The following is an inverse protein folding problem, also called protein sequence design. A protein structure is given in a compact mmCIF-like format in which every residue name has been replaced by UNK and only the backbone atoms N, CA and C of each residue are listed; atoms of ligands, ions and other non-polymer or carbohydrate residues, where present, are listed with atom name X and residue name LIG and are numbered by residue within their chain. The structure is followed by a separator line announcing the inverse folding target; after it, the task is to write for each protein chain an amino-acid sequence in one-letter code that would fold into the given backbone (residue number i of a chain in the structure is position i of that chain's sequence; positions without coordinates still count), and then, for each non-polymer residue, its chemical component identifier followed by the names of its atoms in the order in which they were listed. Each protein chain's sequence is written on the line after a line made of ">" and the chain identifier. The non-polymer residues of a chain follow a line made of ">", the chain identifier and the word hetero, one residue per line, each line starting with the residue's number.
data_IF_021081351183
#
_entry.id   IF_021081351183
#
_cell.length_a   1.000
_cell.length_b   1.000
_cell.length_c   1.000
_cell.angle_alpha   90.00
_cell.angle_beta   90.00
_cell.angle_gamma   90.00
#
_symmetry.space_group_name_H-M   'P 1'
#
loop_
_entity.id
_entity.type
_entity.pdbx_description
1 polymer ?
#
# COMPACT_ATOMS: atom_id res chain seq x y z
N UNK A 1 1.30 15.96 2.47
CA UNK A 1 1.56 14.30 3.24
C UNK A 1 3.00 14.47 2.41
N UNK A 2 4.49 14.61 2.63
CA UNK A 2 5.33 14.58 1.79
C UNK A 2 5.99 13.39 1.69
N UNK A 3 6.32 13.39 0.07
CA UNK A 3 6.57 12.31 -0.66
C UNK A 3 8.04 11.11 0.08
N UNK A 4 8.03 10.38 1.00
CA UNK A 4 9.16 9.48 1.19
C UNK A 4 10.06 9.10 0.30
N UNK A 5 10.35 10.37 -0.37
CA UNK A 5 11.80 9.83 -1.50
C UNK A 5 13.17 9.57 -0.64
N UNK A 6 13.48 8.31 -0.70
CA UNK A 6 14.62 8.05 -0.02
C UNK A 6 14.30 7.48 1.13
N UNK A 7 13.36 6.96 2.17
CA UNK A 7 13.20 5.79 3.17
C UNK A 7 12.90 4.63 2.87
N UNK A 8 13.62 3.66 3.22
CA UNK A 8 13.28 2.19 3.00
C UNK A 8 11.57 1.85 3.04
N UNK A 9 11.25 1.35 2.37
CA UNK A 9 9.39 1.12 2.65
C UNK A 9 9.58 -0.09 3.56
N UNK A 10 8.17 0.46 4.53
CA UNK A 10 8.28 -0.29 5.45
C UNK A 10 7.28 -1.35 5.68
N UNK A 11 7.36 -3.10 6.13
CA UNK A 11 6.76 -3.81 5.72
C UNK A 11 6.48 -4.05 7.39
N UNK A 12 5.03 -3.99 7.53
CA UNK A 12 4.50 -4.95 8.93
C UNK A 12 4.04 -6.33 8.63
N UNK A 13 4.84 -7.54 9.45
CA UNK A 13 4.45 -8.83 9.73
C UNK A 13 3.94 -8.94 11.04
N UNK A 14 2.55 -9.44 10.89
CA UNK A 14 1.65 -10.06 11.59
C UNK A 14 1.80 -11.72 11.56
N UNK A 15 2.36 -12.23 12.20
CA UNK A 15 3.05 -13.65 12.11
C UNK A 15 3.19 -14.48 13.41
N UNK A 16 2.54 -15.63 13.98
CA UNK A 16 2.59 -16.10 15.63
C UNK A 16 3.69 -16.67 15.77
N UNK A 17 3.60 -17.80 14.58
CA UNK A 17 5.11 -18.61 14.68
C UNK A 17 6.33 -18.28 14.42
N UNK A 18 7.63 -18.04 15.33
CA UNK A 18 8.50 -17.10 15.19
C UNK A 18 9.43 -17.95 14.85
N UNK A 19 9.76 -19.22 14.20
CA UNK A 19 10.66 -19.22 12.88
C UNK A 19 9.94 -18.46 11.61
N UNK A 20 8.53 -18.50 11.45
CA UNK A 20 8.37 -18.07 9.79
C UNK A 20 8.59 -16.57 10.08
N UNK A 21 7.91 -15.88 11.19
CA UNK A 21 8.32 -14.66 11.28
C UNK A 21 10.00 -14.01 11.41
N UNK A 22 10.75 -14.80 12.09
CA UNK A 22 11.93 -14.66 12.15
C UNK A 22 12.90 -14.34 10.83
N UNK A 23 12.14 -15.83 9.72
CA UNK A 23 12.86 -16.29 8.27
C UNK A 23 12.44 -14.65 7.32
N UNK A 24 11.08 -14.35 7.64
CA UNK A 24 10.48 -13.24 6.26
C UNK A 24 11.24 -12.08 7.13
N UNK A 25 11.25 -11.47 8.18
CA UNK A 25 12.02 -10.37 8.68
C UNK A 25 13.56 -10.71 8.39
N UNK A 26 13.88 -11.57 8.45
CA UNK A 26 15.75 -11.55 7.71
C UNK A 26 15.66 -11.47 6.69
N UNK A 27 15.17 -12.20 5.92
CA UNK A 27 14.78 -12.14 4.39
C UNK A 27 14.56 -10.47 3.38
N UNK A 28 13.33 -10.13 4.36
CA UNK A 28 12.70 -8.92 3.53
C UNK A 28 13.54 -7.82 4.33
N UNK A 29 14.80 -7.80 5.84
CA UNK A 29 15.79 -6.89 5.47
C UNK A 29 16.72 -6.67 5.08
N UNK A 30 17.59 -7.96 4.06
CA UNK A 30 17.96 -8.19 3.53
C UNK A 30 17.96 -7.50 2.20
N UNK A 31 16.81 -7.47 2.07
CA UNK A 31 16.30 -6.63 0.43
C UNK A 31 16.16 -4.64 0.77
N UNK A 32 16.56 -4.45 2.23
CA UNK A 32 16.63 -3.11 2.37
C UNK A 32 15.15 -2.63 2.69
N UNK A 33 13.72 -3.01 3.01
CA UNK A 33 12.94 -2.94 3.53
C UNK A 33 13.23 -2.69 5.12
N UNK A 34 12.60 -1.57 5.54
CA UNK A 34 12.01 -1.39 6.96
C UNK A 34 11.03 -2.69 7.61
N UNK A 35 11.16 -3.54 8.74
CA UNK A 35 10.77 -4.39 8.59
C UNK A 35 10.25 -3.81 10.58
N UNK A 36 8.83 -4.53 10.61
CA UNK A 36 8.50 -4.19 11.64
C UNK A 36 7.38 -6.04 12.24
N UNK A 37 8.00 -6.73 13.14
CA UNK A 37 7.32 -7.95 13.37
C UNK A 37 6.09 -7.93 14.67
N UNK A 38 4.97 -8.23 15.00
CA UNK A 38 4.18 -8.26 16.11
C UNK A 38 3.58 -9.98 15.65
N UNK A 39 3.31 -10.56 16.62
CA UNK A 39 2.60 -11.69 16.69
C UNK A 39 1.05 -11.32 17.19
N UNK A 40 0.77 -10.72 17.68
CA UNK A 40 -1.05 -10.23 17.81
C UNK A 40 -1.66 -9.67 16.86
N UNK A 41 -2.59 -9.63 16.78
CA UNK A 41 -3.91 -8.74 15.86
C UNK A 41 -3.60 -7.61 16.23
N UNK A 42 -4.32 -7.25 17.79
CA UNK A 42 -4.27 -6.02 18.54
C UNK A 42 -3.37 -5.61 18.56
N UNK A 43 -2.24 -5.78 18.31
CA UNK A 43 -0.88 -5.10 18.53
C UNK A 43 -0.78 -4.56 16.89
N UNK A 44 -0.63 -5.39 16.33
CA UNK A 44 -0.65 -4.91 14.61
C UNK A 44 -1.30 -3.82 14.59
N UNK A 45 -2.60 -3.60 14.77
CA UNK A 45 -3.75 -2.34 14.65
C UNK A 45 -3.14 -1.77 15.26
N UNK A 46 -2.19 -1.23 16.84
CA UNK A 46 -1.68 -0.36 17.44
C UNK A 46 -0.71 -0.05 16.22
N UNK A 47 0.09 -1.16 15.91
CA UNK A 47 1.48 -0.39 15.13
C UNK A 47 1.43 -0.01 13.75
N UNK A 48 0.56 -0.42 13.17
CA UNK A 48 -0.03 0.22 12.15
C UNK A 48 -0.32 1.61 11.87
N UNK A 49 -0.93 1.80 13.04
CA UNK A 49 -1.82 3.36 12.76
C UNK A 49 -0.82 4.34 13.18
N UNK A 50 0.05 3.78 14.12
CA UNK A 50 1.52 4.53 14.73
C UNK A 50 2.35 5.09 13.60
N UNK A 51 2.76 3.84 12.67
CA UNK A 51 3.64 3.83 11.82
C UNK A 51 3.20 3.54 10.19
N UNK A 52 1.95 3.57 10.19
CA UNK A 52 1.93 3.50 8.52
C UNK A 52 2.55 2.81 7.67
N UNK A 53 2.56 2.06 8.00
CA UNK A 53 3.71 0.90 7.12
C UNK A 53 2.62 0.73 5.62
N UNK A 54 3.94 0.54 4.87
CA UNK A 54 3.39 0.36 3.21
C UNK A 54 2.90 -0.79 2.65
N UNK A 55 2.89 -1.68 4.10
CA UNK A 55 2.44 -2.52 3.26
C UNK A 55 2.20 -3.92 4.50
N UNK A 56 1.22 -4.69 4.67
CA UNK A 56 0.98 -5.63 5.66
C UNK A 56 1.00 -6.81 5.11
N UNK A 57 1.85 -7.75 5.80
CA UNK A 57 1.99 -9.61 5.43
C UNK A 57 1.20 -9.98 6.86
N UNK A 58 0.40 -10.36 6.88
CA UNK A 58 -0.67 -10.75 7.66
C UNK A 58 -1.40 -12.08 8.15
N UNK A 59 -0.54 -13.08 9.20
CA UNK A 59 -1.41 -14.51 8.79
C UNK A 59 -3.35 -14.34 9.17
N UNK A 60 -3.74 -15.27 9.03
CA UNK A 60 -4.99 -15.70 9.00
C UNK A 60 -5.27 -16.17 10.68
N UNK A 61 -4.60 -16.57 10.97
CA UNK A 61 -4.62 -17.83 12.26
C UNK A 61 -3.62 -16.91 13.37
N UNK A 62 -4.55 -16.05 14.27
CA UNK A 62 -3.76 -15.04 15.12
C UNK A 62 -3.97 -15.82 16.20
N UNK A 63 -3.31 -15.46 17.77
CA UNK A 63 -4.04 -16.09 18.80
C UNK A 63 -4.79 -15.64 19.66
N UNK A 64 -5.40 -14.01 19.31
CA UNK A 64 -5.73 -13.50 19.83
C UNK A 64 -7.12 -12.52 19.20
N UNK A 65 -7.31 -12.51 17.53
CA UNK A 65 -8.64 -12.24 16.79
C UNK A 65 -7.78 -12.61 15.26
N UNK A 66 -8.82 -13.12 14.60
CA UNK A 66 -8.97 -13.38 13.33
C UNK A 66 -7.78 -12.50 12.39
N UNK A 67 -7.00 -12.83 11.67
CA UNK A 67 -6.35 -12.00 10.44
C UNK A 67 -7.73 -10.48 9.42
N UNK A 68 -9.01 -11.70 9.71
CA UNK A 68 -10.03 -11.15 8.84
C UNK A 68 -10.20 -10.03 9.28
N UNK A 69 -10.37 -10.38 10.54
CA UNK A 69 -10.74 -8.57 11.60
C UNK A 69 -9.81 -7.98 11.72
N UNK A 70 -8.53 -8.68 11.82
CA UNK A 70 -7.32 -6.82 11.96
C UNK A 70 -7.65 -6.57 10.62
N UNK A 71 -7.49 -7.38 9.63
CA UNK A 71 -8.28 -6.53 8.09
C UNK A 71 -8.89 -5.54 7.70
N UNK A 72 -10.29 -5.86 8.65
CA UNK A 72 -11.43 -5.10 8.26
C UNK A 72 -11.20 -4.18 9.45
N UNK A 73 -10.83 -3.99 10.48
CA UNK A 73 -10.42 -2.80 11.12
C UNK A 73 -9.63 -1.81 10.99
N UNK A 74 -8.51 -2.60 9.66
CA UNK A 74 -7.39 -1.73 9.13
C UNK A 74 -8.25 -0.97 8.43
N UNK A 75 -9.31 -1.27 7.45
CA UNK A 75 -10.32 -0.87 6.61
C UNK A 75 -11.05 0.76 7.06
N UNK A 76 -11.41 0.13 8.45
CA UNK A 76 -12.51 1.46 9.00
C UNK A 76 -11.45 2.33 9.08
N UNK A 77 -10.03 2.96 9.73
CA UNK A 77 -9.44 3.41 10.45
C UNK A 77 -8.99 4.57 8.93
N UNK A 78 -9.13 5.53 9.09
CA UNK A 78 -8.47 6.77 8.08
C UNK A 78 -7.17 6.40 8.06
N UNK A 79 -6.22 6.51 8.83
CA UNK A 79 -4.66 5.95 8.16
C UNK A 79 -4.25 5.20 8.03
N UNK A 80 -4.77 3.86 7.63
CA UNK A 80 -4.60 2.72 7.08
C UNK A 80 -5.61 2.21 6.32
N UNK A 81 -6.38 2.49 5.59
CA UNK A 81 -7.80 2.20 5.26
C UNK A 81 -7.03 1.74 3.51
N UNK A 82 -6.16 2.44 2.70
CA UNK A 82 -5.45 2.14 1.72
C UNK A 82 -4.25 1.38 2.29
N UNK A 83 -3.38 0.76 2.94
CA UNK A 83 -2.53 -0.14 3.28
C UNK A 83 -3.05 -1.05 2.52
N UNK A 84 -2.15 -1.59 1.75
CA UNK A 84 -1.87 -2.94 1.01
C UNK A 84 -2.32 -3.74 2.20
N UNK A 85 -2.74 -5.02 1.83
CA UNK A 85 -2.49 -6.26 2.73
C UNK A 85 -2.16 -7.58 2.24
N UNK A 86 -1.35 -8.30 2.55
CA UNK A 86 -0.78 -9.64 1.77
C UNK A 86 -1.58 -10.72 2.74
N UNK A 87 -2.60 -11.39 2.95
CA UNK A 87 -2.72 -12.65 3.45
C UNK A 87 -1.62 -13.95 3.39
N UNK A 88 -0.90 -14.40 4.70
CA UNK A 88 -0.68 -15.66 4.51
C UNK A 88 -2.04 -17.06 5.42
N UNK A 89 -2.18 -17.75 4.88
CA UNK A 89 -2.76 -18.82 5.14
C UNK A 89 -2.52 -20.45 4.53
N UNK A 90 -2.82 -21.25 5.59
CA UNK A 90 -2.98 -22.53 5.80
C UNK A 90 -3.95 -23.05 4.71
N UNK A 91 -5.01 -22.16 4.72
CA UNK A 91 -6.54 -22.89 3.84
C UNK A 91 -6.44 -22.56 2.67
N UNK A 92 -6.46 -23.47 2.01
CA UNK A 92 -6.90 -23.53 0.38
C UNK A 92 -8.06 -23.00 -0.57
N UNK A 93 -9.29 -23.12 0.75
CA UNK A 93 -10.63 -22.83 0.14
C UNK A 93 -11.33 -21.46 -0.20
N UNK A 94 -11.61 -22.16 -1.12
CA UNK A 94 -12.26 -20.79 -2.51
C UNK A 94 -12.98 -19.74 -1.75
N UNK A 95 -13.51 -20.05 -0.61
CA UNK A 95 -14.33 -19.12 0.26
C UNK A 95 -13.44 -18.22 0.81
N UNK A 96 -12.57 -19.14 1.34
CA UNK A 96 -11.59 -17.82 2.15
C UNK A 96 -11.07 -16.84 1.56
N UNK A 97 -10.43 -16.88 0.41
CA UNK A 97 -10.44 -16.04 -0.61
C UNK A 97 -11.19 -15.44 -1.09
N UNK A 98 -12.03 -16.05 -1.37
CA UNK A 98 -13.45 -14.28 -1.77
C UNK A 98 -13.71 -13.51 -0.42
N UNK A 99 -13.71 -14.22 0.86
CA UNK A 99 -14.02 -13.36 1.90
C UNK A 99 -12.71 -12.32 2.03
N UNK A 100 -11.53 -12.87 2.11
CA UNK A 100 -10.77 -11.65 1.87
C UNK A 100 -10.06 -10.59 1.12
N UNK A 101 -10.68 -11.42 -0.35
CA UNK A 101 -10.70 -10.23 -1.41
C UNK A 101 -12.18 -9.25 -1.15
N UNK A 102 -12.55 -9.53 -0.61
CA UNK A 102 -14.24 -8.79 -0.33
C UNK A 102 -13.88 -7.52 0.78
N UNK A 103 -13.17 -7.67 1.68
CA UNK A 103 -12.50 -7.28 3.02
C UNK A 103 -11.11 -6.50 1.83
N UNK A 104 -10.84 -5.99 0.79
CA UNK A 104 -10.27 -5.18 0.25
C UNK A 104 -8.66 -5.92 0.29
N UNK A 105 -8.18 -7.54 0.85
CA UNK A 105 -6.79 -7.75 0.71
C UNK A 105 -6.56 -7.88 -0.86
N UNK A 106 -5.08 -7.43 -0.92
CA UNK A 106 -4.74 -7.21 -2.35
C UNK A 106 -4.33 -8.36 -2.83
N UNK A 107 -4.07 -9.28 -2.14
CA UNK A 107 -3.13 -10.73 -2.64
C UNK A 107 -3.58 -11.78 -1.21
N UNK A 108 -3.27 -13.12 -1.81
CA UNK A 108 -3.47 -14.01 -1.01
C UNK A 108 -1.66 -15.45 -1.33
N UNK A 109 -1.46 -15.74 -0.28
CA UNK A 109 -0.49 -16.74 -0.04
C UNK A 109 -0.67 -17.96 0.69
N UNK A 110 -0.46 -19.21 0.10
CA UNK A 110 -1.15 -20.23 0.98
C UNK A 110 0.45 -21.36 1.44
N UNK A 111 0.10 -21.43 2.84
CA UNK A 111 1.25 -21.96 3.22
C UNK A 111 1.54 -23.55 3.54
N UNK A 112 2.36 -24.27 2.65
CA UNK A 112 3.22 -23.73 2.44
C UNK A 112 4.08 -22.83 1.50
N UNK A 113 4.96 -21.54 1.04
CA UNK A 113 5.04 -20.91 0.56
C UNK A 113 6.65 -20.64 -0.22
N UNK A 114 6.70 -20.47 -1.25
CA UNK A 114 7.84 -20.04 -1.84
C UNK A 114 8.05 -18.31 -1.35
N UNK A 115 9.11 -18.53 -0.80
CA UNK A 115 9.80 -16.47 -0.04
C UNK A 115 9.68 -15.88 -1.25
N UNK A 116 10.58 -16.71 -2.40
CA UNK A 116 10.74 -16.35 -3.68
C UNK A 116 9.50 -14.91 -4.67
N UNK A 117 8.03 -15.90 -4.39
CA UNK A 117 6.91 -15.92 -4.79
C UNK A 117 6.37 -15.06 -3.53
N UNK A 118 6.49 -14.88 -2.72
CA UNK A 118 6.28 -13.68 -1.51
C UNK A 118 7.04 -12.39 -2.15
N UNK A 119 7.97 -12.35 -2.39
CA UNK A 119 8.98 -11.42 -2.50
C UNK A 119 8.88 -10.25 -4.19
N UNK A 120 8.10 -11.51 -5.34
CA UNK A 120 7.76 -10.63 -6.44
C UNK A 120 6.23 -9.92 -6.13
N UNK A 121 5.47 -10.51 -5.30
CA UNK A 121 3.81 -10.07 -4.96
C UNK A 121 4.04 -8.40 -3.91
N UNK A 122 5.01 -8.82 -2.68
CA UNK A 122 5.17 -7.92 -2.22
C UNK A 122 5.64 -6.23 -2.91
N UNK A 123 6.78 -6.65 -4.11
CA UNK A 123 7.39 -6.00 -5.09
C UNK A 123 6.38 -5.61 -5.80
N UNK A 124 5.30 -6.28 -6.71
CA UNK A 124 4.70 -5.60 -7.38
C UNK A 124 3.61 -4.54 -6.46
N UNK A 125 3.03 -5.31 -5.61
CA UNK A 125 2.37 -4.65 -4.75
C UNK A 125 2.63 -2.82 -4.09
N UNK A 126 4.25 -2.94 -3.74
CA UNK A 126 4.81 -2.00 -3.60
C UNK A 126 4.54 -0.63 -4.37
N UNK A 127 4.80 -1.25 -6.00
CA UNK A 127 5.11 -0.27 -7.06
C UNK A 127 3.85 0.13 -7.47
N UNK A 128 2.91 -0.88 -7.47
CA UNK A 128 1.44 -0.03 -8.02
C UNK A 128 1.03 0.76 -7.20
N UNK A 129 0.87 0.90 -5.65
CA UNK A 129 0.66 1.80 -4.88
C UNK A 129 1.86 2.83 -4.59
N UNK A 130 2.75 3.23 -5.19
CA UNK A 130 3.70 4.48 -6.00
C UNK A 130 2.53 4.79 -7.29
N UNK A 131 2.53 4.18 -8.07
CA UNK A 131 1.57 4.75 -9.41
C UNK A 131 0.48 5.10 -8.91
N UNK A 132 -0.39 4.63 -8.03
CA UNK A 132 -1.58 5.07 -7.37
C UNK A 132 -1.35 6.49 -7.07
N UNK A 133 0.04 6.41 -5.97
CA UNK A 133 0.29 8.06 -5.71
C UNK A 133 0.65 9.26 -5.72
N UNK A 134 0.84 8.56 -7.33
CA UNK A 134 1.70 9.36 -8.54
C UNK A 134 0.11 9.88 -9.84
N UNK A 135 -0.96 9.39 -9.08
CA UNK A 135 -1.87 9.51 -10.19
C UNK A 135 -2.98 10.23 -9.07
N UNK A 136 -3.64 12.09 -9.40
CA UNK A 136 -4.65 12.56 -8.72
C UNK A 136 -6.34 11.19 -8.56
N UNK A 137 -6.72 11.09 -7.06
CA UNK A 137 -7.99 10.37 -6.61
C UNK A 137 -8.94 10.39 -8.03
N UNK A 138 -9.27 11.42 -7.73
CA UNK A 138 -10.42 12.01 -8.73
C UNK A 138 -10.49 12.05 -10.03
N UNK A 139 -9.09 13.14 -10.35
CA UNK A 139 -9.15 12.66 -11.92
C UNK A 139 -8.16 11.61 -12.81
N UNK A 140 -7.84 11.02 -11.97
CA UNK A 140 -7.12 10.01 -12.55
C UNK A 140 -5.61 10.45 -13.49
N UNK A 141 -5.19 12.01 -13.22
CA UNK A 141 -4.03 12.74 -13.79
C UNK A 141 -2.98 12.32 -13.42
N UNK A 142 -1.79 12.60 -13.88
CA UNK A 142 -0.24 12.50 -13.31
C UNK A 142 0.00 13.71 -12.32
N UNK A 143 0.29 13.43 -11.40
CA UNK A 143 0.53 14.31 -9.97
C UNK A 143 2.10 15.25 -10.47
N UNK A 144 1.90 16.33 -9.81
CA UNK A 144 3.34 16.83 -10.05
C UNK A 144 4.76 16.29 -10.30
N UNK A 145 4.68 15.12 -9.10
CA UNK A 145 5.76 14.28 -9.07
C UNK A 145 5.91 13.50 -10.16
N UNK A 146 4.75 12.77 -10.71
CA UNK A 146 5.00 11.88 -12.22
C UNK A 146 5.44 12.95 -13.43
N UNK A 147 4.78 13.97 -13.45
CA UNK A 147 4.77 15.04 -14.27
C UNK A 147 6.70 15.40 -14.63
N UNK A 148 6.85 15.93 -13.25
CA UNK A 148 8.53 16.00 -13.01
C UNK A 148 9.30 15.06 -13.52
N UNK A 149 8.99 14.02 -13.21
CA UNK A 149 10.08 12.87 -13.70
C UNK A 149 10.21 12.37 -15.13
N UNK A 150 8.46 12.85 -15.98
CA UNK A 150 8.85 12.17 -17.13
C UNK A 150 9.22 13.52 -18.14
N UNK A 151 9.17 14.32 -17.30
CA UNK A 151 9.66 15.83 -17.97
C UNK A 151 11.26 15.95 -18.01
N UNK A 152 12.02 15.11 -16.54
CA UNK A 152 13.43 15.23 -16.75
C UNK A 152 13.86 13.66 -18.24
N UNK A 153 13.00 12.82 -18.09
CA UNK A 153 12.58 11.69 -19.48
C UNK A 153 13.04 12.56 -20.49
N UNK A 154 12.19 13.25 -20.96
CA UNK A 154 11.77 13.96 -22.21
C UNK A 154 12.47 15.08 -22.28
N UNK A 155 13.23 15.66 -21.68
CA UNK A 155 14.16 16.81 -21.99
C UNK A 155 15.30 16.30 -22.50
N UNK A 156 15.92 15.05 -22.45
CA UNK A 156 16.90 14.30 -23.05
C UNK A 156 16.65 14.20 -24.19
N UNK A 157 15.71 14.25 -24.73
CA UNK A 157 15.40 14.04 -26.45
C UNK A 157 15.42 15.52 -26.92
N UNK A 158 15.98 15.42 -28.12
CA UNK A 158 16.94 16.66 -28.70
C UNK A 158 15.37 17.08 -30.04
N UNK A 159 14.29 16.74 -29.31
CA UNK A 159 13.04 17.61 -30.49
C UNK A 159 11.61 16.73 -29.41
N UNK A 160 11.32 17.95 -28.41
CA UNK A 160 10.49 18.24 -28.26
C UNK A 160 9.36 19.45 -28.00
N UNK A 161 8.16 19.05 -27.92
CA UNK A 161 6.58 19.95 -28.09
C UNK A 161 6.30 20.29 -26.33
N UNK A 162 6.50 21.34 -25.90
CA UNK A 162 5.46 21.08 -24.73
C UNK A 162 4.07 22.17 -24.92
N UNK A 163 3.12 21.33 -24.06
CA UNK A 163 1.66 22.06 -24.34
C UNK A 163 1.43 22.47 -22.83
N UNK A 164 1.07 24.13 -22.47
CA UNK A 164 0.64 24.39 -20.91
C UNK A 164 -0.54 24.35 -21.17
N UNK A 165 -1.67 23.75 -20.39
CA UNK A 165 -2.86 24.70 -20.60
C UNK A 165 -3.31 24.55 -18.79
N UNK A 166 -3.50 25.95 -18.68
CA UNK A 166 -3.73 26.33 -17.29
C UNK A 166 -5.28 26.92 -17.20
N UNK A 167 -5.45 25.94 -16.09
CA UNK A 167 -7.23 26.68 -15.65
C UNK A 167 -7.47 28.09 -14.96
N UNK A 168 -7.99 29.08 -15.09
CA UNK A 168 -8.18 30.54 -14.47
C UNK A 168 -9.15 29.95 -13.31
N UNK A 169 -9.39 30.92 -12.27
CA UNK A 169 -10.71 30.68 -11.57
C UNK A 169 -10.92 29.71 -10.94
N UNK A 170 -10.31 28.83 -10.33
CA UNK A 170 -10.95 27.45 -10.07
C UNK A 170 -10.84 28.01 -8.13
N UNK A 171 -9.73 28.61 -7.64
CA UNK A 171 -10.46 29.35 -6.42
C UNK A 171 -11.61 29.94 -6.15
N UNK A 172 -11.82 30.82 -7.31
CA UNK A 172 -13.72 31.17 -6.47
C UNK A 172 -14.64 30.21 -7.10
N UNK A 173 -14.33 29.27 -7.72
CA UNK A 173 -15.45 28.15 -7.92
C UNK A 173 -15.58 27.42 -6.88
N UNK A 174 -14.27 26.84 -6.29
CA UNK A 174 -14.31 26.16 -4.98
C UNK A 174 -15.01 26.86 -4.17
N UNK A 175 -14.58 28.20 -3.49
CA UNK A 175 -15.22 29.03 -2.57
C UNK A 175 -16.79 28.89 -3.14
N UNK A 176 -17.15 28.62 -3.90
CA UNK A 176 -18.69 28.97 -4.29
C UNK A 176 -19.44 27.36 -4.43
N UNK A 177 -18.98 27.00 -4.54
CA UNK A 177 -19.46 24.99 -5.13
C UNK A 177 -18.43 24.28 -4.01
N UNK A 178 -17.47 24.29 -3.20
CA UNK A 178 -16.73 23.49 -2.44
C UNK A 178 -15.60 22.66 -3.03
N UNK A 179 -15.18 22.22 -2.71
CA UNK A 179 -13.89 21.42 -2.77
C UNK A 179 -14.15 20.33 -3.26
N UNK A 180 -14.88 19.79 -2.96
CA UNK A 180 -15.16 18.33 -4.03
C UNK A 180 -15.28 18.55 -5.35
N UNK A 181 -16.69 19.39 -5.55
CA UNK A 181 -16.66 20.20 -6.92
C UNK A 181 -15.58 20.50 -7.78
N UNK A 182 -14.65 21.54 -7.27
CA UNK A 182 -13.45 21.68 -7.86
C UNK A 182 -12.48 20.31 -8.69
N UNK A 183 -12.26 19.37 -7.59
CA UNK A 183 -11.41 18.25 -8.48
C UNK A 183 -12.54 17.59 -9.62
N UNK A 184 -13.43 18.12 -9.75
CA UNK A 184 -14.52 17.40 -10.93
C UNK A 184 -14.24 18.08 -11.65
N UNK A 185 -13.70 19.36 -12.76
CA UNK A 185 -13.11 19.98 -13.21
C UNK A 185 -11.76 19.96 -13.62
#
# INVERSE_FOLDING_TARGET
>A
MQSRQGDPRHILIVEDDPNTAEMLSAYFSSLGYKITHVAWGEDALKIATKTQPDLVVLDIHLPDIDGYEVCDRLRGQRRTEHTPVIFLTERRERMDRLQGLALGAVDYITKPFDVQELRIRVRNILRRSNLDTLLHPVTGLPTSVLVEAQMERVAQNKSLALINIGVSGMPDFSNAYGFVTHDDV
#
